data_IF_163220565848
#
_entry.id   IF_163220565848
#
_cell.length_a   1.000
_cell.length_b   1.000
_cell.length_c   1.000
_cell.angle_alpha   90.00
_cell.angle_beta   90.00
_cell.angle_gamma   90.00
#
_symmetry.space_group_name_H-M   'P 1'
#
loop_
_entity.id
_entity.type
_entity.pdbx_description
1 polymer ?
#
# COMPACT_ATOMS: atom_id res chain seq x y z
N UNK A 1 16.15 -58.72 -69.25
CA UNK A 1 16.70 -56.95 -69.41
C UNK A 1 15.77 -55.91 -68.64
N UNK A 2 15.60 -55.72 -67.48
CA UNK A 2 14.34 -55.11 -67.15
C UNK A 2 15.05 -53.60 -66.72
N UNK A 3 13.83 -52.70 -67.29
CA UNK A 3 15.07 -51.94 -66.71
C UNK A 3 14.03 -50.79 -65.54
N UNK A 4 14.42 -50.55 -64.63
CA UNK A 4 13.60 -49.44 -63.07
C UNK A 4 13.40 -48.30 -63.64
N UNK A 5 12.67 -47.70 -63.87
CA UNK A 5 12.55 -46.49 -63.86
C UNK A 5 11.84 -45.85 -62.64
N UNK A 6 12.98 -45.31 -61.95
CA UNK A 6 12.85 -44.09 -60.31
C UNK A 6 11.81 -43.34 -60.42
N UNK A 7 10.74 -42.85 -59.99
CA UNK A 7 10.17 -42.15 -60.12
C UNK A 7 10.31 -41.28 -59.45
N UNK A 8 10.80 -39.82 -58.77
CA UNK A 8 11.32 -39.10 -57.81
C UNK A 8 9.92 -38.55 -57.69
N UNK A 9 9.30 -38.54 -56.78
CA UNK A 9 7.92 -37.80 -56.35
C UNK A 9 8.72 -36.11 -55.26
N UNK A 10 8.59 -35.43 -55.45
CA UNK A 10 9.01 -34.64 -54.89
C UNK A 10 7.50 -33.91 -53.52
N UNK A 11 7.77 -33.93 -52.12
CA UNK A 11 6.92 -33.39 -51.48
C UNK A 11 6.96 -31.98 -51.36
N UNK A 12 5.45 -31.49 -52.15
CA UNK A 12 5.50 -30.23 -51.84
C UNK A 12 5.25 -29.32 -50.22
N UNK A 13 5.68 -29.16 -49.59
CA UNK A 13 5.91 -28.11 -48.05
C UNK A 13 4.90 -27.30 -48.44
N UNK A 14 3.71 -27.01 -48.18
CA UNK A 14 3.07 -26.07 -48.02
C UNK A 14 3.73 -25.33 -46.31
N UNK A 15 4.46 -24.40 -46.39
CA UNK A 15 4.29 -23.51 -45.39
C UNK A 15 3.51 -23.14 -45.42
N UNK A 16 2.70 -23.25 -43.93
CA UNK A 16 1.91 -22.56 -43.28
C UNK A 16 2.21 -21.79 -42.59
N UNK A 17 2.63 -20.32 -42.63
CA UNK A 17 2.86 -19.03 -41.88
C UNK A 17 2.20 -19.12 -40.56
N UNK A 18 2.31 -19.10 -39.74
CA UNK A 18 1.54 -18.84 -38.40
C UNK A 18 1.18 -16.99 -38.93
N UNK A 19 -0.08 -16.89 -38.98
CA UNK A 19 -0.83 -15.74 -38.69
C UNK A 19 -0.69 -15.38 -37.11
N UNK A 20 0.73 -14.97 -37.27
CA UNK A 20 0.99 -13.59 -35.68
C UNK A 20 -0.71 -12.96 -35.08
N UNK A 21 -1.39 -13.51 -34.75
CA UNK A 21 -2.45 -12.95 -33.81
C UNK A 21 -1.44 -11.88 -32.72
N UNK A 22 -1.68 -10.83 -33.40
CA UNK A 22 -1.10 -9.40 -32.12
C UNK A 22 -2.10 -9.38 -31.31
N UNK A 23 -1.50 -10.30 -30.40
CA UNK A 23 -2.37 -10.39 -28.84
C UNK A 23 -1.70 -9.02 -28.41
N UNK A 24 -2.89 -7.91 -28.52
CA UNK A 24 -2.92 -6.74 -27.73
C UNK A 24 -3.63 -7.53 -26.52
N UNK A 25 -2.32 -7.88 -25.56
CA UNK A 25 -2.83 -7.49 -23.66
C UNK A 25 -3.60 -6.18 -23.35
N UNK A 26 -3.55 -6.08 -22.47
CA UNK A 26 -3.83 -4.47 -21.85
C UNK A 26 -2.15 -4.44 -21.37
N UNK A 27 -2.41 -3.10 -21.45
CA UNK A 27 -1.05 -2.54 -21.29
C UNK A 27 -0.64 -2.27 -19.65
N UNK A 28 0.66 -3.33 -20.04
CA UNK A 28 0.80 -3.39 -18.72
C UNK A 28 2.18 -3.13 -18.14
N UNK A 29 2.79 -2.51 -16.91
CA UNK A 29 4.30 -2.46 -16.59
C UNK A 29 4.70 -3.34 -15.89
N UNK A 30 5.58 -4.11 -16.38
CA UNK A 30 6.25 -5.15 -15.52
C UNK A 30 7.65 -4.87 -15.18
N UNK A 31 7.54 -4.59 -13.44
CA UNK A 31 8.28 -4.33 -12.88
C UNK A 31 9.90 -5.41 -12.68
N UNK A 32 10.48 -6.06 -13.67
CA UNK A 32 11.69 -6.61 -13.65
C UNK A 32 12.99 -5.79 -13.60
N UNK A 33 13.48 -5.57 -12.12
CA UNK A 33 14.77 -5.09 -12.45
C UNK A 33 15.71 -4.48 -13.38
N UNK A 34 15.23 -3.90 -14.51
CA UNK A 34 16.00 -2.97 -15.13
C UNK A 34 15.46 -1.66 -14.97
N UNK A 35 16.10 -0.75 -15.22
CA UNK A 35 16.18 0.96 -15.38
C UNK A 35 14.79 0.87 -16.27
N UNK A 36 13.84 1.12 -15.22
CA UNK A 36 12.02 1.13 -15.95
C UNK A 36 12.18 2.45 -16.27
N UNK A 37 11.81 2.94 -17.67
CA UNK A 37 11.29 3.88 -18.37
C UNK A 37 10.05 4.51 -17.60
N UNK A 38 9.88 5.47 -16.84
CA UNK A 38 8.65 5.41 -16.36
C UNK A 38 7.27 5.78 -17.45
N UNK A 39 6.41 5.07 -17.78
CA UNK A 39 5.40 5.29 -18.71
C UNK A 39 5.04 6.59 -18.81
N UNK A 40 4.87 7.55 -19.90
CA UNK A 40 3.84 8.15 -20.04
C UNK A 40 2.85 8.57 -20.03
N UNK A 41 1.96 9.05 -19.19
CA UNK A 41 0.73 9.17 -19.23
C UNK A 41 -0.08 10.84 -19.28
N UNK A 42 -1.08 11.08 -19.71
CA UNK A 42 -1.54 12.42 -20.20
C UNK A 42 -2.77 12.52 -19.20
N UNK A 43 -2.96 13.54 -18.72
CA UNK A 43 -3.88 13.98 -17.89
C UNK A 43 -4.49 15.29 -17.48
N UNK A 44 -5.43 15.85 -18.65
CA UNK A 44 -5.94 16.52 -19.09
C UNK A 44 -7.04 17.23 -17.88
N UNK A 45 -7.22 18.22 -17.82
CA UNK A 45 -7.62 18.87 -16.96
C UNK A 45 -9.37 18.61 -16.83
N UNK A 46 -9.88 17.97 -15.71
CA UNK A 46 -11.12 17.56 -15.21
C UNK A 46 -12.16 18.43 -15.54
N UNK A 47 -13.05 17.46 -16.21
CA UNK A 47 -13.92 19.08 -16.46
C UNK A 47 -15.12 18.81 -15.63
N UNK A 48 -15.05 20.08 -14.85
CA UNK A 48 -16.44 20.26 -13.98
C UNK A 48 -17.80 20.71 -14.74
N UNK A 49 -18.41 20.12 -14.28
CA UNK A 49 -20.09 19.86 -14.47
C UNK A 49 -20.58 21.18 -13.99
N UNK A 50 -20.11 21.57 -12.95
CA UNK A 50 -20.62 23.66 -12.29
C UNK A 50 -19.08 24.20 -12.08
N UNK A 51 -19.58 24.99 -12.71
CA UNK A 51 -17.94 26.15 -12.70
C UNK A 51 -17.51 26.53 -11.18
N UNK A 52 -18.61 26.39 -10.36
CA UNK A 52 -18.35 26.30 -8.90
C UNK A 52 -17.15 25.31 -8.27
N UNK A 53 -17.03 24.52 -9.31
CA UNK A 53 -15.87 23.50 -9.22
C UNK A 53 -14.95 22.98 -9.81
N UNK A 54 -14.98 23.91 -10.27
CA UNK A 54 -13.32 24.49 -11.39
C UNK A 54 -12.51 24.20 -10.61
N UNK A 55 -12.29 25.26 -9.20
CA UNK A 55 -10.91 25.14 -8.55
C UNK A 55 -11.04 23.72 -8.02
N UNK A 56 -12.04 23.18 -7.44
CA UNK A 56 -11.63 21.44 -6.43
C UNK A 56 -11.47 20.81 -7.55
N UNK A 57 -11.81 20.53 -9.12
CA UNK A 57 -11.28 19.74 -10.08
C UNK A 57 -10.14 20.25 -10.50
N UNK A 58 -8.88 21.15 -10.82
CA UNK A 58 -7.90 21.05 -10.23
C UNK A 58 -7.16 20.80 -9.41
N UNK A 59 -7.84 20.49 -7.75
CA UNK A 59 -6.87 20.73 -7.02
C UNK A 59 -6.69 18.83 -6.55
N UNK A 60 -8.18 18.30 -7.52
CA UNK A 60 -8.42 17.39 -7.66
C UNK A 60 -7.30 16.24 -8.20
N UNK A 61 -7.24 16.78 -9.77
CA UNK A 61 -5.95 16.61 -10.81
C UNK A 61 -4.53 16.85 -9.65
N UNK A 62 -4.51 17.95 -9.66
CA UNK A 62 -2.76 18.18 -8.95
C UNK A 62 -3.07 16.69 -7.71
N UNK A 63 -3.63 16.45 -7.41
CA UNK A 63 -3.35 15.28 -6.50
C UNK A 63 -3.41 13.87 -6.92
N UNK A 64 -4.13 13.75 -8.23
CA UNK A 64 -3.82 12.11 -9.27
C UNK A 64 -2.60 12.36 -9.56
N UNK A 65 -1.88 13.45 -10.16
CA UNK A 65 -0.68 14.07 -10.76
C UNK A 65 -0.12 12.96 -9.61
N UNK A 66 0.67 13.87 -8.91
CA UNK A 66 1.45 14.04 -7.74
C UNK A 66 1.76 12.30 -7.08
N UNK A 67 0.42 11.89 -7.21
CA UNK A 67 0.24 10.48 -6.93
C UNK A 67 1.14 9.69 -7.75
N UNK A 68 0.59 9.64 -9.15
CA UNK A 68 1.11 9.05 -9.63
C UNK A 68 2.63 9.35 -10.62
N UNK A 69 3.38 10.33 -9.94
CA UNK A 69 4.34 10.52 -10.53
C UNK A 69 5.55 10.17 -9.17
N UNK A 70 4.92 10.21 -7.92
CA UNK A 70 5.51 10.22 -6.93
C UNK A 70 5.80 8.25 -6.57
N UNK A 71 4.95 7.58 -7.24
CA UNK A 71 5.19 5.59 -7.86
C UNK A 71 6.29 5.55 -8.16
N UNK A 72 7.03 6.87 -9.24
CA UNK A 72 7.98 6.50 -9.93
C UNK A 72 7.95 5.59 -11.65
N UNK A 73 6.60 5.31 -11.52
CA UNK A 73 6.13 4.20 -12.56
C UNK A 73 5.63 5.27 -13.67
N UNK A 74 5.38 6.20 -13.38
CA UNK A 74 4.37 7.63 -14.12
C UNK A 74 5.09 8.75 -14.47
N UNK A 75 5.22 9.23 -15.65
CA UNK A 75 5.51 10.45 -15.97
C UNK A 75 4.38 11.30 -17.05
N UNK A 76 4.10 12.36 -16.36
CA UNK A 76 3.27 13.07 -16.84
C UNK A 76 3.48 13.74 -18.24
N UNK A 77 2.98 13.79 -19.21
CA UNK A 77 3.22 14.29 -20.44
C UNK A 77 2.96 15.87 -20.07
N UNK A 78 3.84 16.97 -20.80
CA UNK A 78 3.36 18.42 -20.48
C UNK A 78 2.15 18.93 -20.98
N UNK A 79 1.14 18.90 -20.37
CA UNK A 79 0.17 19.71 -21.08
C UNK A 79 0.15 20.65 -22.25
N UNK A 80 1.24 21.70 -22.13
CA UNK A 80 1.01 22.41 -22.92
C UNK A 80 1.88 21.56 -24.62
N UNK A 81 2.05 20.23 -24.75
CA UNK A 81 2.29 19.58 -25.42
C UNK A 81 0.63 19.28 -26.24
N UNK A 82 0.02 18.97 -25.39
CA UNK A 82 -1.67 18.71 -25.68
C UNK A 82 -2.36 19.51 -27.14
N UNK A 83 -2.93 18.08 -27.99
CA UNK A 83 -3.05 18.79 -29.66
C UNK A 83 -4.66 18.93 -29.35
N UNK A 84 -5.11 17.75 -28.74
CA UNK A 84 -6.50 17.75 -28.11
C UNK A 84 -6.62 18.49 -27.44
N UNK A 85 -7.51 19.47 -26.93
CA UNK A 85 -8.09 20.37 -25.98
C UNK A 85 -9.52 20.01 -25.81
N UNK A 86 -9.92 20.62 -24.42
CA UNK A 86 -11.23 20.52 -23.94
C UNK A 86 -12.25 19.03 -24.62
N UNK A 87 -11.55 17.42 -24.53
CA UNK A 87 -12.20 16.59 -24.78
C UNK A 87 -13.79 16.32 -23.40
N UNK A 88 -14.63 16.06 -24.37
CA UNK A 88 -16.02 15.84 -24.03
C UNK A 88 -15.92 14.97 -23.27
N UNK A 89 -16.44 14.74 -22.00
CA UNK A 89 -16.31 13.52 -21.31
C UNK A 89 -16.53 11.83 -21.66
N UNK A 90 -17.57 12.18 -22.24
CA UNK A 90 -18.44 10.93 -22.81
C UNK A 90 -17.83 10.85 -24.62
N UNK A 91 -16.71 11.09 -24.96
CA UNK A 91 -16.41 11.02 -26.22
C UNK A 91 -15.30 9.84 -26.65
N UNK A 92 -15.27 9.42 -27.36
CA UNK A 92 -13.84 8.66 -27.73
C UNK A 92 -12.54 9.54 -27.58
N UNK A 93 -11.52 9.45 -27.32
CA UNK A 93 -10.37 10.58 -27.84
C UNK A 93 -10.05 10.74 -28.87
N UNK A 94 -9.03 11.50 -29.44
CA UNK A 94 -8.40 11.37 -30.49
C UNK A 94 -6.89 10.60 -30.30
N UNK A 95 -6.91 9.48 -30.34
CA UNK A 95 -5.79 8.85 -30.15
C UNK A 95 -4.80 8.87 -31.14
N UNK A 96 -4.87 9.15 -31.77
CA UNK A 96 -3.60 10.16 -32.70
C UNK A 96 -2.68 11.20 -32.55
N UNK A 97 -3.59 11.83 -32.15
CA UNK A 97 -3.05 12.90 -31.37
C UNK A 97 -2.09 12.74 -30.37
N UNK A 98 -2.42 11.87 -29.06
CA UNK A 98 -2.05 11.35 -28.08
C UNK A 98 -0.88 10.90 -28.21
N UNK A 99 -0.58 10.12 -29.24
CA UNK A 99 0.59 9.44 -29.60
C UNK A 99 1.56 10.09 -30.39
N UNK A 100 0.97 11.43 -30.69
CA UNK A 100 2.00 12.12 -32.00
C UNK A 100 2.66 13.22 -30.60
N UNK A 101 2.62 12.78 -29.34
CA UNK A 101 2.79 14.06 -28.13
C UNK A 101 4.05 12.52 -27.20
N UNK A 102 3.65 11.48 -27.90
CA UNK A 102 4.35 10.22 -27.03
C UNK A 102 3.42 10.16 -25.92
N UNK A 103 2.26 10.06 -25.52
CA UNK A 103 1.20 9.77 -24.42
C UNK A 103 1.37 8.00 -24.53
N UNK A 104 1.71 7.15 -23.85
CA UNK A 104 1.23 5.64 -23.72
C UNK A 104 -0.49 5.42 -23.18
N UNK A 105 -0.61 6.42 -22.15
CA UNK A 105 -1.86 6.09 -21.35
C UNK A 105 -2.46 7.55 -21.23
N UNK A 106 -4.01 7.87 -21.49
CA UNK A 106 -4.67 9.19 -21.39
C UNK A 106 -5.58 8.93 -20.80
N UNK A 107 -6.16 9.84 -19.05
CA UNK A 107 -6.69 9.60 -18.06
C UNK A 107 -7.69 10.91 -18.16
N UNK A 108 -8.78 10.72 -18.44
CA UNK A 108 -10.07 11.67 -18.54
C UNK A 108 -10.87 11.45 -17.01
N UNK A 109 -11.10 12.75 -16.98
CA UNK A 109 -12.57 12.95 -15.64
C UNK A 109 -13.29 13.97 -15.93
N UNK A 110 -14.39 14.03 -15.42
CA UNK A 110 -15.53 14.78 -14.64
C UNK A 110 -15.93 15.08 -13.21
N UNK A 111 -16.00 16.05 -13.01
CA UNK A 111 -16.44 16.16 -11.71
C UNK A 111 -17.63 16.82 -11.26
N UNK A 112 -18.91 16.50 -10.37
CA UNK A 112 -19.95 16.51 -10.79
C UNK A 112 -20.75 16.51 -8.99
N UNK A 113 -21.79 17.60 -8.69
CA UNK A 113 -22.49 17.83 -6.99
C UNK A 113 -22.69 16.20 -7.47
N UNK A 114 -22.98 15.78 -6.11
CA UNK A 114 -24.20 14.48 -6.23
C UNK A 114 -24.82 15.45 -4.84
N UNK A 115 -25.73 14.17 -4.42
CA UNK A 115 -26.77 14.13 -3.06
C UNK A 115 -26.04 14.63 -1.98
N UNK A 116 -26.89 15.10 -1.24
CA UNK A 116 -26.04 15.40 0.05
C UNK A 116 -25.09 16.18 0.00
N UNK A 117 -24.38 16.81 -0.51
CA UNK A 117 -23.59 18.18 -0.79
C UNK A 117 -22.21 17.16 -1.38
N UNK A 118 -22.56 15.74 -1.28
CA UNK A 118 -21.50 15.13 -1.91
C UNK A 118 -20.98 15.25 -3.10
N UNK A 119 -19.71 15.10 -3.51
CA UNK A 119 -18.92 14.95 -4.72
C UNK A 119 -19.14 13.65 -5.42
N UNK A 120 -19.29 13.54 -6.95
CA UNK A 120 -18.55 12.58 -7.76
C UNK A 120 -17.52 12.63 -9.20
N UNK A 121 -16.66 12.44 -8.49
CA UNK A 121 -15.85 12.22 -9.94
C UNK A 121 -16.38 10.86 -10.75
N UNK A 122 -16.53 10.84 -11.89
CA UNK A 122 -16.22 10.29 -13.00
C UNK A 122 -14.57 10.20 -13.46
N UNK A 123 -14.20 9.09 -14.00
CA UNK A 123 -12.93 8.89 -14.86
C UNK A 123 -12.93 8.30 -15.69
N UNK A 124 -12.17 7.92 -16.72
CA UNK A 124 -11.64 7.01 -17.91
C UNK A 124 -10.46 6.99 -18.19
N UNK A 125 -9.96 5.86 -18.32
CA UNK A 125 -8.25 5.66 -18.84
C UNK A 125 -8.48 4.66 -20.06
N UNK A 126 -7.66 5.25 -20.72
CA UNK A 126 -7.73 4.65 -22.18
C UNK A 126 -5.98 4.42 -22.52
N UNK A 127 -5.68 3.83 -22.87
CA UNK A 127 -4.41 2.95 -23.80
C UNK A 127 -4.45 3.42 -25.53
N UNK A 128 -3.16 4.68 -24.96
CA UNK A 128 -3.41 5.39 -26.57
C UNK A 128 -2.69 4.31 -27.91
N UNK A 129 -1.88 3.68 -27.65
CA UNK A 129 -1.41 2.68 -28.81
C UNK A 129 -1.98 1.54 -28.81
N UNK A 130 -3.10 0.73 -27.95
CA UNK A 130 -3.98 -0.05 -27.87
C UNK A 130 -5.18 0.71 -28.73
N UNK A 131 -5.84 2.01 -28.43
CA UNK A 131 -6.71 2.75 -28.89
C UNK A 131 -8.03 1.75 -28.05
N UNK A 132 -7.96 2.04 -27.07
CA UNK A 132 -9.08 1.61 -26.05
C UNK A 132 -9.19 2.14 -24.77
N UNK A 133 -10.58 1.80 -24.30
CA UNK A 133 -10.88 1.98 -23.10
C UNK A 133 -10.40 0.55 -22.48
N UNK A 134 -9.10 1.31 -21.28
CA UNK A 134 -9.05 0.23 -19.88
C UNK A 134 -9.96 0.37 -18.90
N UNK A 135 -10.20 1.46 -18.18
CA UNK A 135 -11.16 1.71 -17.18
C UNK A 135 -12.29 2.44 -17.47
N UNK A 136 -13.42 2.82 -17.07
CA UNK A 136 -14.17 3.84 -16.95
C UNK A 136 -14.88 2.91 -15.16
N UNK A 137 -14.73 4.38 -14.37
CA UNK A 137 -15.33 4.40 -12.75
C UNK A 137 -15.62 5.48 -12.26
N UNK A 138 -16.69 5.50 -11.05
CA UNK A 138 -16.82 6.70 -10.39
C UNK A 138 -16.69 6.27 -9.22
N UNK A 139 -16.54 7.65 -8.10
CA UNK A 139 -16.09 7.74 -7.19
C UNK A 139 -17.34 8.45 -6.61
N UNK A 140 -17.76 8.43 -5.63
CA UNK A 140 -18.79 9.19 -4.95
C UNK A 140 -18.19 9.34 -3.05
N UNK A 141 -18.30 10.84 -2.45
CA UNK A 141 -17.85 11.02 -1.59
C UNK A 141 -17.98 12.53 -0.92
N UNK A 142 -17.91 12.32 0.48
CA UNK A 142 -17.75 13.57 1.12
C UNK A 142 -17.39 14.46 0.42
N UNK A 143 -17.70 16.07 0.18
CA UNK A 143 -17.39 16.96 -0.18
C UNK A 143 -15.41 17.76 0.21
N UNK A 144 -15.73 17.29 1.54
CA UNK A 144 -14.54 17.89 2.63
C UNK A 144 -13.48 16.63 2.64
N UNK A 145 -13.48 15.41 2.20
CA UNK A 145 -12.74 14.00 1.82
C UNK A 145 -12.05 14.12 0.26
N UNK A 146 -12.69 15.12 -0.18
CA UNK A 146 -12.67 15.45 -1.70
C UNK A 146 -10.92 14.80 -2.31
N UNK A 147 -9.72 14.72 -1.21
CA UNK A 147 -8.53 14.28 -1.47
C UNK A 147 -8.46 12.84 -1.67
N UNK A 148 -8.83 12.03 -0.18
CA UNK A 148 -9.71 10.80 -0.78
C UNK A 148 -10.49 10.32 -2.21
N UNK A 149 -10.64 11.07 -2.69
CA UNK A 149 -11.45 10.38 -4.31
C UNK A 149 -10.45 10.53 -4.81
N UNK A 150 -9.50 11.85 -4.53
CA UNK A 150 -7.72 11.53 -5.55
C UNK A 150 -7.29 10.38 -5.77
N UNK A 151 -7.03 10.23 -4.14
CA UNK A 151 -5.69 9.29 -3.92
C UNK A 151 -6.60 8.19 -4.38
N UNK A 152 -8.17 7.35 -4.11
CA UNK A 152 -8.67 6.52 -4.86
C UNK A 152 -8.95 6.50 -6.51
N UNK A 153 -8.82 7.90 -6.78
CA UNK A 153 -8.71 7.61 -8.64
C UNK A 153 -7.20 7.24 -8.87
N UNK A 154 -6.22 7.69 -8.44
CA UNK A 154 -4.54 7.18 -8.57
C UNK A 154 -4.41 6.11 -8.67
N UNK A 155 -5.29 5.54 -7.25
CA UNK A 155 -4.85 4.30 -6.66
C UNK A 155 -5.38 3.04 -8.32
N UNK A 156 -7.01 3.39 -8.67
CA UNK A 156 -7.60 2.49 -9.50
C UNK A 156 -6.97 2.57 -10.95
N UNK A 157 -6.15 3.85 -11.36
CA UNK A 157 -5.33 3.90 -12.78
C UNK A 157 -4.11 3.08 -12.49
N UNK A 158 -3.46 3.42 -11.04
CA UNK A 158 -2.64 2.34 -10.63
C UNK A 158 -2.75 1.09 -11.18
N UNK A 159 -3.61 0.41 -10.67
CA UNK A 159 -3.73 -0.83 -10.36
C UNK A 159 -3.92 -0.91 -11.54
N UNK A 160 -4.85 -0.49 -12.29
CA UNK A 160 -5.17 -0.88 -13.90
C UNK A 160 -4.11 -1.39 -14.85
N UNK A 161 -2.82 -0.08 -14.47
CA UNK A 161 -1.77 -0.53 -15.22
C UNK A 161 -0.68 -0.90 -14.89
N UNK A 162 -0.37 -1.43 -13.52
CA UNK A 162 0.82 -2.32 -13.09
C UNK A 162 0.25 -3.55 -12.67
N UNK A 163 -1.31 -3.84 -12.26
CA UNK A 163 -1.26 -5.07 -11.82
C UNK A 163 -1.39 -5.34 -10.08
N UNK A 164 -0.26 -3.99 -9.31
CA UNK A 164 -0.62 -3.82 -7.71
C UNK A 164 -1.35 -3.53 -7.57
N UNK A 165 -1.01 -3.77 -5.94
CA UNK A 165 -2.45 -3.19 -5.21
C UNK A 165 -2.21 -1.85 -5.35
N UNK A 166 -3.59 -1.08 -4.37
CA UNK A 166 -3.50 0.18 -4.22
C UNK A 166 -2.82 0.56 -2.68
N UNK A 167 -2.63 1.89 -2.60
CA UNK A 167 -1.75 2.58 -1.58
C UNK A 167 -1.82 4.23 -1.17
N UNK A 168 -2.30 4.76 -2.58
CA UNK A 168 -2.18 6.12 -1.93
C UNK A 168 -3.81 6.50 -1.08
N UNK A 169 -4.56 5.66 -1.33
CA UNK A 169 -5.89 5.87 -0.31
C UNK A 169 -5.23 5.27 1.55
N UNK A 170 -4.33 5.89 1.37
CA UNK A 170 -3.60 5.34 2.75
C UNK A 170 -2.94 6.34 3.62
N UNK A 171 -2.94 6.19 4.84
CA UNK A 171 -2.59 7.09 6.63
C UNK A 171 -1.64 6.71 6.94
N UNK A 172 -0.65 8.00 7.58
CA UNK A 172 0.80 7.63 8.14
C UNK A 172 0.56 8.05 9.33
N UNK A 173 0.65 6.87 10.51
CA UNK A 173 0.18 7.26 11.64
C UNK A 173 1.57 7.39 12.48
N UNK A 174 2.10 8.30 12.80
CA UNK A 174 3.46 8.62 13.83
C UNK A 174 3.16 9.51 15.32
N UNK A 175 4.46 9.57 15.93
CA UNK A 175 5.11 10.18 16.73
C UNK A 175 5.71 11.47 16.48
N UNK A 176 4.97 12.79 16.80
CA UNK A 176 5.12 13.83 16.95
C UNK A 176 5.99 14.45 17.38
N UNK A 177 7.42 14.76 17.96
CA UNK A 177 7.94 15.06 18.87
C UNK A 177 8.72 16.22 18.84
N UNK A 178 8.31 17.21 19.40
CA UNK A 178 8.61 18.98 19.97
C UNK A 178 8.96 19.10 21.20
N UNK A 179 9.76 20.38 21.11
CA UNK A 179 10.28 20.88 22.08
C UNK A 179 12.03 20.61 22.17
N UNK A 180 12.80 21.31 23.51
CA UNK A 180 14.00 21.16 23.70
C UNK A 180 14.05 20.22 24.22
N UNK A 181 15.75 19.52 24.01
CA UNK A 181 16.19 18.58 24.50
C UNK A 181 16.17 18.55 26.25
N UNK A 182 15.35 16.96 26.82
CA UNK A 182 15.18 17.22 27.87
C UNK A 182 13.54 17.25 28.60
N UNK A 183 12.71 17.82 27.70
CA UNK A 183 11.44 18.63 27.95
C UNK A 183 10.27 18.26 26.36
N UNK A 184 10.82 17.20 26.20
CA UNK A 184 10.58 16.68 24.75
C UNK A 184 8.91 16.48 24.72
N UNK A 185 7.75 16.90 24.42
CA UNK A 185 6.49 16.38 24.09
C UNK A 185 6.45 15.53 23.19
N UNK A 186 5.58 14.86 23.20
CA UNK A 186 5.37 13.52 22.17
C UNK A 186 3.85 13.45 22.06
N UNK A 187 2.74 13.41 21.19
CA UNK A 187 1.88 13.22 20.54
C UNK A 187 1.61 12.62 19.50
N UNK A 188 0.63 12.09 19.56
CA UNK A 188 0.42 11.17 18.64
C UNK A 188 -0.08 11.74 17.49
N UNK A 189 0.41 11.37 15.85
CA UNK A 189 -0.19 12.35 14.73
C UNK A 189 -0.81 11.51 13.13
N UNK A 190 -1.93 11.69 12.61
CA UNK A 190 -1.91 10.97 11.68
C UNK A 190 -2.28 12.28 10.21
N UNK A 191 -1.56 11.78 9.00
CA UNK A 191 -1.62 12.51 7.96
C UNK A 191 -1.65 11.18 6.57
N UNK A 192 -2.82 11.88 5.81
CA UNK A 192 -2.42 11.20 4.56
C UNK A 192 -0.93 10.76 4.37
N UNK A 193 -1.17 9.91 3.07
CA UNK A 193 0.73 9.26 3.02
C UNK A 193 1.77 10.45 2.03
N UNK A 194 0.81 11.80 1.34
CA UNK A 194 1.92 12.64 0.88
C UNK A 194 1.77 13.74 1.51
N UNK A 195 1.27 13.53 2.82
CA UNK A 195 1.93 14.84 3.71
C UNK A 195 0.80 15.59 4.34
N UNK A 196 -0.27 15.78 3.49
CA UNK A 196 -1.61 16.09 3.44
C UNK A 196 -2.69 15.89 5.04
N UNK A 197 -3.37 17.00 5.41
CA UNK A 197 -4.31 16.66 6.29
C UNK A 197 -3.40 16.01 7.73
N UNK A 198 -2.53 16.91 8.13
CA UNK A 198 -1.55 16.62 9.25
C UNK A 198 -2.87 17.00 9.94
N UNK A 199 -3.45 16.26 11.46
CA UNK A 199 -3.93 16.04 12.87
C UNK A 199 -3.48 15.42 13.39
N UNK A 200 -3.54 15.85 14.74
CA UNK A 200 -3.45 15.59 15.96
C UNK A 200 -4.41 14.53 16.90
N UNK A 201 -4.51 13.01 16.83
CA UNK A 201 -5.38 12.65 17.80
C UNK A 201 -5.37 12.74 19.02
N UNK A 202 -5.99 12.95 20.02
CA UNK A 202 -6.38 13.03 21.37
C UNK A 202 -5.39 12.11 21.91
N UNK A 203 -4.64 12.31 22.31
CA UNK A 203 -3.90 11.25 22.91
C UNK A 203 -3.09 11.79 24.73
N UNK A 204 -2.65 11.02 25.47
CA UNK A 204 -2.73 11.27 26.94
C UNK A 204 -1.07 12.03 26.93
N UNK A 205 -1.14 12.65 28.25
CA UNK A 205 -0.13 13.91 28.27
C UNK A 205 1.03 13.04 28.26
N UNK A 206 1.30 11.94 28.61
CA UNK A 206 2.08 10.77 28.39
C UNK A 206 2.55 10.70 27.17
N UNK A 207 4.12 10.16 27.81
CA UNK A 207 5.04 9.06 26.60
C UNK A 207 4.19 8.31 25.56
N UNK A 208 4.20 8.10 24.10
CA UNK A 208 3.46 7.35 23.25
C UNK A 208 4.34 6.88 22.65
N UNK A 209 4.27 5.63 21.91
CA UNK A 209 5.52 5.23 21.41
C UNK A 209 4.61 3.83 20.61
N UNK A 210 5.43 4.18 19.37
CA UNK A 210 5.27 2.89 18.53
C UNK A 210 3.62 2.73 17.96
N UNK A 211 3.50 3.61 16.94
CA UNK A 211 2.03 3.57 16.77
C UNK A 211 1.71 2.70 15.76
N UNK A 212 0.45 1.87 15.45
CA UNK A 212 0.28 1.19 14.12
C UNK A 212 -1.26 1.37 14.01
N UNK A 213 -1.73 1.89 12.71
CA UNK A 213 -3.24 2.02 12.46
C UNK A 213 -3.13 0.53 11.95
N UNK A 214 -5.01 0.37 12.14
CA UNK A 214 -5.43 -1.07 11.53
C UNK A 214 -5.54 -0.59 10.59
N UNK A 215 -6.10 -1.80 10.15
CA UNK A 215 -6.18 -2.58 8.52
C UNK A 215 -7.35 -1.38 7.82
N UNK A 216 -8.22 -1.62 7.98
CA UNK A 216 -9.44 -0.66 8.11
C UNK A 216 -9.11 1.27 8.24
N UNK A 217 -7.78 1.49 8.44
CA UNK A 217 -7.68 2.85 9.29
C UNK A 217 -8.72 3.73 10.11
N UNK A 218 -9.67 2.52 10.46
CA UNK A 218 -10.22 3.06 12.03
C UNK A 218 -10.04 2.99 13.25
N UNK A 219 -8.28 2.87 13.53
CA UNK A 219 -8.24 2.89 15.02
C UNK A 219 -6.73 2.50 14.54
N UNK A 220 -6.21 3.33 16.04
CA UNK A 220 -4.59 3.25 15.88
C UNK A 220 -4.43 2.24 17.71
N UNK A 221 -3.70 1.33 17.20
CA UNK A 221 -2.67 1.03 18.31
C UNK A 221 -1.18 1.63 18.74
N UNK A 222 -1.10 1.50 20.11
CA UNK A 222 0.19 2.45 20.32
C UNK A 222 0.54 1.92 21.79
N UNK A 223 1.54 2.25 22.33
CA UNK A 223 2.08 1.73 23.92
C UNK A 223 1.87 3.32 24.58
N UNK A 224 1.30 3.13 25.62
CA UNK A 224 1.31 4.65 26.54
C UNK A 224 1.72 4.52 27.50
N UNK A 225 2.38 5.55 28.43
CA UNK A 225 2.91 5.31 29.61
C UNK A 225 1.87 6.48 30.95
N UNK A 226 0.79 6.55 30.25
CA UNK A 226 0.00 7.67 30.97
C UNK A 226 -0.05 7.25 32.79
N UNK A 227 -0.34 5.81 32.64
CA UNK A 227 -0.21 5.22 34.18
C UNK A 227 1.47 5.17 35.01
N UNK A 228 2.32 5.16 34.01
CA UNK A 228 3.48 5.41 34.44
C UNK A 228 4.13 3.70 34.19
N UNK A 229 3.17 3.19 33.62
CA UNK A 229 3.82 1.83 32.80
C UNK A 229 3.77 1.55 31.76
N UNK A 230 4.17 1.05 30.79
CA UNK A 230 3.98 0.53 29.44
C UNK A 230 2.43 -0.20 29.54
N UNK A 231 1.50 0.33 28.58
CA UNK A 231 0.45 -0.36 28.57
C UNK A 231 -0.11 -0.18 26.81
N UNK A 232 -0.64 -1.14 26.30
CA UNK A 232 -0.89 -1.16 25.05
C UNK A 232 -2.78 -0.38 25.29
N UNK A 233 -2.85 0.59 24.00
CA UNK A 233 -4.07 1.10 24.12
C UNK A 233 -4.46 0.66 22.38
N UNK A 234 -5.82 0.97 22.27
CA UNK A 234 -6.29 0.61 21.09
C UNK A 234 -7.21 1.84 21.20
N UNK A 235 -7.24 2.84 20.27
CA UNK A 235 -7.98 4.36 19.82
C UNK A 235 -8.78 4.26 18.50
N UNK A 236 -10.15 4.56 19.11
CA UNK A 236 -10.87 5.11 17.53
C UNK A 236 -10.31 6.41 16.96
N UNK A 237 -10.09 6.76 15.71
CA UNK A 237 -9.41 7.54 14.81
C UNK A 237 -10.30 8.17 14.98
N UNK A 238 -11.31 8.36 14.53
CA UNK A 238 -12.95 9.30 14.41
C UNK A 238 -13.55 10.20 15.95
N UNK A 239 -13.90 9.31 16.68
CA UNK A 239 -14.29 9.83 18.17
C UNK A 239 -13.00 9.68 18.78
N UNK A 240 -12.07 9.36 18.78
CA UNK A 240 -11.29 9.39 20.13
C UNK A 240 -10.84 8.33 20.97
N UNK A 241 -12.20 7.59 21.14
CA UNK A 241 -12.08 7.09 22.34
C UNK A 241 -10.94 5.87 22.69
N UNK A 242 -10.32 6.32 23.25
CA UNK A 242 -9.37 4.79 24.07
C UNK A 242 -9.90 4.01 25.05
N UNK A 243 -9.61 2.65 24.64
CA UNK A 243 -9.57 1.54 25.04
C UNK A 243 -7.99 0.90 25.68
N UNK A 244 -7.69 0.51 26.79
CA UNK A 244 -6.68 -0.67 27.07
C UNK A 244 -6.98 -1.51 26.62
N UNK A 245 -6.05 -2.53 26.18
CA UNK A 245 -6.06 -3.87 25.53
C UNK A 245 -4.95 -4.32 26.72
N UNK A 246 -6.19 -4.75 27.82
CA UNK A 246 -5.15 -5.76 29.01
C UNK A 246 -5.00 -5.28 30.07
N UNK A 247 -4.33 -5.92 31.01
CA UNK A 247 -3.84 -5.88 32.31
C UNK A 247 -3.07 -6.80 32.45
N UNK A 248 -1.17 -6.51 31.64
CA UNK A 248 -0.55 -7.47 31.62
C UNK A 248 0.37 -7.55 32.92
N UNK A 249 0.87 -8.27 33.69
CA UNK A 249 1.37 -8.26 34.73
C UNK A 249 2.84 -7.57 34.49
N UNK A 250 3.23 -7.86 33.22
CA UNK A 250 4.75 -7.56 32.63
C UNK A 250 4.60 -6.44 31.94
N UNK A 251 6.08 -6.58 31.24
CA UNK A 251 6.33 -5.45 29.92
C UNK A 251 5.42 -5.96 29.11
N UNK A 252 4.73 -5.52 28.22
CA UNK A 252 3.76 -5.18 27.07
C UNK A 252 4.46 -4.43 25.65
N UNK A 253 4.77 -4.61 24.85
CA UNK A 253 5.33 -4.08 23.68
C UNK A 253 5.10 -4.56 21.98
N UNK A 254 5.66 -3.81 21.21
CA UNK A 254 5.60 -4.39 20.11
C UNK A 254 4.27 -4.58 19.20
N UNK A 255 3.21 -4.15 19.67
CA UNK A 255 1.69 -4.61 18.71
C UNK A 255 1.75 -4.52 17.58
N UNK A 256 0.91 -5.31 17.00
CA UNK A 256 0.51 -5.18 15.17
C UNK A 256 -0.63 -5.72 15.40
N UNK A 257 -1.72 -5.56 14.14
CA UNK A 257 -2.72 -5.68 14.07
C UNK A 257 -2.52 -7.51 13.14
N UNK A 258 -3.41 -7.90 12.37
CA UNK A 258 -3.70 -9.06 12.20
C UNK A 258 -3.80 -8.39 10.66
N UNK A 259 -3.82 -8.85 9.57
CA UNK A 259 -4.13 -8.02 8.27
C UNK A 259 -5.63 -7.95 8.10
N UNK A 260 -6.77 -8.94 8.72
CA UNK A 260 -8.43 -8.56 8.91
C UNK A 260 -8.36 -7.87 9.88
N UNK A 261 -7.40 -7.45 10.52
CA UNK A 261 -7.92 -6.30 12.31
C UNK A 261 -8.28 -6.92 13.05
N UNK A 262 -8.31 -8.30 13.31
CA UNK A 262 -9.49 -8.79 14.09
C UNK A 262 -8.76 -9.47 15.47
N UNK A 263 -7.10 -9.42 15.35
CA UNK A 263 -6.87 -9.96 15.99
C UNK A 263 -4.94 -8.68 16.21
N UNK A 264 -4.11 -9.56 17.80
CA UNK A 264 -3.18 -8.15 17.55
C UNK A 264 -2.05 -9.37 18.35
N UNK A 265 -0.88 -9.55 17.11
CA UNK A 265 0.21 -9.89 18.04
C UNK A 265 0.39 -9.18 18.88
N UNK A 266 1.55 -9.41 19.72
CA UNK A 266 2.08 -8.21 20.69
C UNK A 266 3.11 -9.11 21.41
N UNK A 267 4.38 -8.89 22.27
CA UNK A 267 4.97 -9.08 23.00
C UNK A 267 4.74 -9.31 24.66
N UNK A 268 4.78 -9.96 25.53
CA UNK A 268 4.78 -10.06 26.70
C UNK A 268 5.94 -10.77 27.49
N UNK A 269 6.43 -9.79 28.57
CA UNK A 269 7.56 -10.28 29.43
C UNK A 269 6.74 -11.00 30.68
N UNK A 270 7.16 -11.79 30.60
CA UNK A 270 5.35 -12.90 31.80
C UNK A 270 6.75 -13.54 32.28
N UNK A 271 7.16 -14.00 33.56
CA UNK A 271 7.90 -14.65 34.54
C UNK A 271 9.41 -15.05 34.13
N UNK A 272 9.68 -13.15 33.73
CA UNK A 272 11.21 -13.37 33.65
C UNK A 272 11.37 -13.61 31.92
N UNK A 273 10.86 -14.24 31.23
CA UNK A 273 10.76 -14.59 29.66
C UNK A 273 10.03 -13.95 29.19
N UNK A 274 9.95 -13.18 28.07
CA UNK A 274 9.63 -12.40 26.76
C UNK A 274 9.28 -13.20 25.51
N UNK A 275 7.36 -13.67 25.46
CA UNK A 275 7.28 -14.49 24.40
C UNK A 275 6.01 -13.65 23.50
N UNK A 276 5.65 -14.20 22.46
CA UNK A 276 4.82 -13.70 21.78
C UNK A 276 3.37 -14.27 21.62
N UNK A 277 2.47 -13.46 21.90
CA UNK A 277 1.50 -13.97 22.33
C UNK A 277 -0.07 -13.24 21.08
N UNK A 278 -0.69 -14.02 20.82
CA UNK A 278 -2.11 -13.08 20.05
C UNK A 278 -3.16 -12.95 20.61
N UNK A 279 -3.86 -11.69 20.64
CA UNK A 279 -5.27 -11.76 21.42
C UNK A 279 -6.03 -11.01 20.20
N UNK A 280 -7.36 -12.03 20.54
CA UNK A 280 -8.50 -11.21 20.03
C UNK A 280 -9.24 -10.13 20.45
N UNK A 281 -9.35 -9.48 19.45
CA UNK A 281 -10.08 -8.11 20.12
C UNK A 281 -11.24 -7.99 20.48
N UNK A 282 -12.27 -9.01 20.00
CA UNK A 282 -13.94 -9.02 20.24
C UNK A 282 -13.73 -8.99 21.84
N UNK A 283 -13.06 -10.84 22.00
CA UNK A 283 -13.38 -11.22 23.53
C UNK A 283 -12.36 -10.80 24.21
N UNK A 284 -11.39 -10.61 24.04
CA UNK A 284 -9.61 -10.09 24.59
C UNK A 284 -9.08 -11.75 24.80
N UNK A 285 -9.48 -12.72 24.40
CA UNK A 285 -8.87 -14.04 24.67
C UNK A 285 -7.26 -14.16 24.24
N UNK A 286 -6.27 -14.53 25.12
CA UNK A 286 -5.04 -14.32 25.06
C UNK A 286 -4.46 -15.89 24.78
N UNK A 287 -3.60 -15.92 23.14
CA UNK A 287 -3.24 -17.00 23.12
C UNK A 287 -1.41 -17.30 23.33
N UNK A 288 -0.85 -17.32 23.81
CA UNK A 288 0.66 -17.50 23.64
C UNK A 288 1.04 -18.51 22.30
N UNK A 289 1.96 -17.55 21.66
CA UNK A 289 2.72 -18.08 20.37
C UNK A 289 3.84 -19.15 20.47
N UNK A 290 4.73 -18.64 21.05
CA UNK A 290 5.95 -19.00 21.50
C UNK A 290 6.23 -19.57 22.95
N UNK A 291 7.22 -20.47 23.04
CA UNK A 291 7.62 -21.20 24.58
C UNK A 291 9.24 -21.53 24.46
N UNK A 292 9.67 -20.73 24.16
CA UNK A 292 11.43 -20.71 24.09
C UNK A 292 12.24 -20.10 24.92
N UNK A 293 13.20 -20.34 25.77
CA UNK A 293 13.96 -19.45 27.21
C UNK A 293 14.27 -18.53 26.46
N UNK A 294 14.29 -18.27 24.90
CA UNK A 294 14.61 -16.96 24.55
C UNK A 294 13.72 -15.56 24.32
N UNK A 295 14.15 -14.91 23.72
CA UNK A 295 13.44 -13.15 24.19
C UNK A 295 12.98 -13.82 22.62
N UNK A 296 11.46 -13.80 22.54
CA UNK A 296 10.80 -13.68 20.96
C UNK A 296 10.17 -12.14 20.64
N UNK A 297 10.04 -11.58 19.94
CA UNK A 297 9.58 -10.21 19.76
C UNK A 297 9.44 -9.45 18.83
N UNK A 298 8.84 -8.39 18.22
CA UNK A 298 8.99 -7.50 17.44
C UNK A 298 8.00 -8.47 16.41
N UNK A 299 6.65 -9.20 16.29
CA UNK A 299 6.35 -9.59 15.15
C UNK A 299 5.63 -9.24 14.24
N UNK A 300 5.77 -9.39 12.94
CA UNK A 300 4.80 -9.20 12.17
C UNK A 300 4.16 -9.60 11.20
N UNK A 301 3.02 -9.91 11.01
CA UNK A 301 2.16 -10.85 9.84
C UNK A 301 2.66 -10.76 8.41
N UNK A 302 2.68 -12.03 7.92
CA UNK A 302 1.90 -12.05 6.59
C UNK A 302 0.94 -11.14 6.13
N UNK A 303 1.07 -10.69 4.94
CA UNK A 303 -0.22 -10.23 4.23
C UNK A 303 -1.56 -11.78 4.26
N UNK A 304 -0.92 -12.44 3.80
CA UNK A 304 -2.13 -13.25 3.87
C UNK A 304 -2.85 -13.96 5.53
N UNK A 305 -1.77 -13.47 6.92
CA UNK A 305 -2.39 -13.69 7.99
C UNK A 305 -2.04 -15.10 8.25
N UNK A 306 -1.22 -16.14 7.32
CA UNK A 306 -0.95 -17.66 7.82
C UNK A 306 0.50 -17.50 8.45
N UNK A 307 1.33 -16.55 8.40
CA UNK A 307 2.99 -16.45 8.93
C UNK A 307 3.29 -15.47 9.85
N UNK A 308 3.87 -15.62 10.40
CA UNK A 308 4.33 -14.52 11.58
C UNK A 308 5.71 -14.31 11.55
N UNK A 309 7.05 -13.56 10.95
CA UNK A 309 8.21 -13.09 11.23
C UNK A 309 8.61 -12.37 12.50
N UNK A 310 9.62 -12.38 13.60
CA UNK A 310 9.83 -12.09 14.34
C UNK A 310 11.21 -11.86 14.90
N UNK A 311 11.56 -11.39 15.64
CA UNK A 311 12.78 -11.49 16.10
C UNK A 311 13.23 -12.61 17.48
N UNK A 312 14.17 -13.05 17.56
CA UNK A 312 14.58 -13.81 18.46
C UNK A 312 16.39 -14.18 18.77
N UNK A 313 16.64 -14.09 20.20
CA UNK A 313 17.86 -14.51 20.11
C UNK A 313 18.24 -16.06 20.48
N UNK A 314 17.28 -16.78 20.14
CA UNK A 314 17.48 -18.58 20.49
C UNK A 314 18.77 -19.28 19.11
N UNK A 315 19.48 -18.37 18.47
CA UNK A 315 20.72 -18.77 17.91
C UNK A 315 22.27 -17.91 18.80
N UNK A 316 21.99 -17.75 20.07
CA UNK A 316 23.02 -16.69 20.41
C UNK A 316 23.03 -15.15 20.13
N UNK A 317 22.10 -14.86 19.41
CA UNK A 317 22.10 -13.61 18.71
C UNK A 317 20.87 -13.11 18.48
N UNK A 318 20.72 -12.22 18.03
CA UNK A 318 19.20 -11.68 17.91
C UNK A 318 18.77 -11.40 16.20
N UNK A 319 18.24 -12.25 15.82
CA UNK A 319 18.14 -12.87 14.61
C UNK A 319 16.61 -13.00 13.87
N UNK A 320 16.36 -13.00 12.86
CA UNK A 320 15.13 -12.92 11.88
C UNK A 320 14.41 -14.59 11.97
N UNK A 321 12.96 -14.61 12.24
CA UNK A 321 12.59 -16.25 12.34
C UNK A 321 11.07 -16.29 12.04
N UNK A 322 10.86 -16.85 10.63
CA UNK A 322 9.09 -17.12 10.53
C UNK A 322 8.80 -18.43 11.14
N UNK A 323 7.52 -18.01 11.54
CA UNK A 323 6.68 -19.14 12.06
C UNK A 323 5.24 -19.12 11.85
N UNK A 324 3.99 -19.99 11.52
CA UNK A 324 3.14 -20.41 11.34
C UNK A 324 2.35 -19.04 12.35
N UNK A 325 1.07 -18.72 12.08
CA UNK A 325 0.51 -17.51 12.87
C UNK A 325 -0.15 -18.40 13.90
N UNK A 326 -0.96 -19.18 14.02
CA UNK A 326 -0.83 -20.41 15.18
C UNK A 326 -0.26 -20.68 16.35
N UNK A 327 0.84 -20.77 16.02
CA UNK A 327 2.49 -20.78 16.91
C UNK A 327 3.16 -22.23 15.94
N UNK A 328 4.03 -22.61 16.90
CA UNK A 328 4.55 -23.84 15.98
C UNK A 328 6.12 -23.44 15.93
N UNK A 329 6.41 -24.76 14.93
CA UNK A 329 8.28 -24.43 14.73
C UNK A 329 8.52 -23.02 13.81
N UNK A 330 9.61 -22.55 14.66
CA UNK A 330 10.14 -21.27 14.17
C UNK A 330 11.10 -22.11 13.16
N UNK A 331 11.60 -21.24 12.15
CA UNK A 331 12.70 -21.24 11.21
C UNK A 331 13.40 -19.66 10.52
N UNK A 332 14.65 -20.14 11.31
CA UNK A 332 15.87 -18.80 11.13
C UNK A 332 15.94 -18.48 9.62
N UNK A 333 15.85 -17.24 9.65
CA UNK A 333 15.45 -16.39 7.51
C UNK A 333 16.36 -15.77 7.89
N UNK A 334 17.40 -14.79 8.76
CA UNK A 334 18.28 -14.28 9.01
C UNK A 334 19.78 -15.12 8.95
N UNK A 335 20.62 -14.87 9.02
CA UNK A 335 22.30 -15.16 8.48
C UNK A 335 23.53 -13.94 8.48
N UNK A 336 24.55 -14.18 8.82
CA UNK A 336 26.06 -13.58 8.91
C UNK A 336 26.14 -12.77 9.87
N UNK A 337 26.82 -11.88 10.18
CA UNK A 337 27.30 -10.88 11.34
C UNK A 337 26.07 -9.68 11.46
N UNK A 338 25.86 -9.42 12.48
CA UNK A 338 25.24 -8.35 13.68
C UNK A 338 23.88 -8.93 14.22
N UNK A 339 23.31 -8.30 14.28
CA UNK A 339 22.50 -8.11 15.18
C UNK A 339 20.72 -8.08 14.18
N UNK A 340 19.99 -8.50 13.86
CA UNK A 340 18.94 -8.45 12.80
C UNK A 340 17.54 -8.32 14.17
N UNK A 341 16.73 -6.55 13.51
CA UNK A 341 15.50 -6.79 14.44
C UNK A 341 14.34 -5.81 13.79
N UNK A 342 13.24 -5.61 14.28
CA UNK A 342 11.99 -5.21 13.93
C UNK A 342 11.95 -5.48 12.22
N UNK A 343 11.52 -6.69 12.46
CA UNK A 343 11.13 -6.79 10.93
C UNK A 343 9.30 -6.39 10.43
N UNK A 344 9.59 -6.13 9.22
CA UNK A 344 7.99 -5.82 8.66
C UNK A 344 7.78 -6.35 7.28
N UNK A 345 6.98 -7.37 7.34
CA UNK A 345 6.52 -8.31 5.71
C UNK A 345 6.01 -6.91 5.18
N UNK A 346 6.33 -7.24 4.05
CA UNK A 346 5.57 -5.86 2.59
C UNK A 346 4.20 -6.40 2.53
N UNK A 347 2.90 -5.36 1.93
CA UNK A 347 1.92 -5.87 1.47
C UNK A 347 1.90 -6.75 0.54
N UNK A 348 2.75 -7.29 -0.28
CA UNK A 348 3.01 -7.95 -1.33
C UNK A 348 3.57 -9.11 -0.70
N UNK A 349 4.10 -9.53 0.19
CA UNK A 349 4.31 -10.87 0.84
C UNK A 349 5.33 -11.59 0.01
N UNK A 350 6.02 -10.53 -0.83
CA UNK A 350 7.47 -11.03 -1.04
C UNK A 350 8.60 -10.94 -0.52
N UNK A 351 8.71 -9.65 -0.26
CA UNK A 351 9.81 -9.08 1.04
C UNK A 351 9.81 -8.62 2.46
N UNK A 352 10.59 -8.85 3.27
CA UNK A 352 10.66 -8.26 4.55
C UNK A 352 11.66 -7.67 4.96
N UNK A 353 11.13 -6.05 5.09
CA UNK A 353 12.07 -5.10 5.61
C UNK A 353 13.04 -5.59 7.19
N UNK A 354 13.74 -4.83 7.27
CA UNK A 354 14.44 -5.17 8.57
C UNK A 354 15.49 -3.98 8.89
N UNK A 355 15.59 -3.71 10.72
CA UNK A 355 17.01 -3.08 11.09
C UNK A 355 18.17 -4.48 11.20
N UNK A 356 19.17 -3.94 10.83
CA UNK A 356 20.95 -4.61 10.73
C UNK A 356 21.52 -3.67 11.63
N UNK A 357 22.04 -4.11 13.14
CA UNK A 357 22.58 -3.36 13.40
C UNK A 357 24.13 -4.54 13.21
N UNK A 358 25.49 -3.73 13.01
CA UNK A 358 26.75 -4.10 12.66
C UNK A 358 27.22 -3.53 14.24
N UNK A 359 27.82 -4.34 14.68
CA UNK A 359 28.26 -4.16 15.74
C UNK A 359 29.71 -3.35 15.77
N UNK A 360 30.19 -2.58 16.02
CA UNK A 360 31.45 -1.56 16.04
C UNK A 360 32.67 -2.14 16.38
#
# INVERSE_FOLDING_TARGET
>A
MRRLALALALPLALLAAPLARAQGGPLEITVAGAELEPMPIAVPEIAPADPTLGALAADIRRVVVADLERSGLFRLVDPAAYIERGIAFDSVPSYADWRAIGADALLTARLMPAAEGRLQLQFRLFDALGQSQLLGRQLVGDGEDWRRIAHKAADAVYTQLTGEGPYFDSSIVFVDETGPKGERVKRLAIMDQDGANLRYLPSAEGLVLTPRISPDNARVLYISYDSGQPEIVLQDIRTGQRERLGNFPGMSFAPRFSPDGEEVVLSLSLEGNTDLYAMRLDDRRLRRLTRSPAIDTAASYSPDGRSLVFESDRGGSQQLYVMPAAGGPARRISFGRGRYGAPVWSPRGDLIAFTKILGG
#
